data_IF_657696292854
#
_entry.id   IF_657696292854
#
_cell.length_a   1.000
_cell.length_b   1.000
_cell.length_c   1.000
_cell.angle_alpha   90.00
_cell.angle_beta   90.00
_cell.angle_gamma   90.00
#
_symmetry.space_group_name_H-M   'P 1'
#
loop_
_entity.id
_entity.type
_entity.pdbx_description
1 polymer ?
#
# COMPACT_ATOMS: atom_id res chain seq x y z
N UNK A 1 -27.36 -19.25 -101.47
CA UNK A 1 -27.16 -19.14 -100.13
C UNK A 1 -26.34 -20.60 -99.47
N UNK A 2 -25.14 -20.21 -98.77
CA UNK A 2 -24.22 -20.96 -97.62
C UNK A 2 -23.45 -19.95 -97.10
N UNK A 3 -23.74 -19.63 -95.89
CA UNK A 3 -22.96 -18.59 -94.91
C UNK A 3 -21.19 -19.18 -94.62
N UNK A 4 -20.39 -18.62 -94.59
CA UNK A 4 -19.67 -19.88 -94.15
C UNK A 4 -19.83 -19.66 -91.98
N UNK A 5 -19.61 -20.98 -91.90
CA UNK A 5 -20.37 -21.23 -90.52
C UNK A 5 -18.71 -20.54 -89.60
N UNK A 6 -18.82 -19.86 -88.76
CA UNK A 6 -17.47 -19.23 -87.93
C UNK A 6 -17.94 -20.09 -86.69
N UNK A 7 -17.51 -20.83 -86.59
CA UNK A 7 -17.28 -22.03 -85.42
C UNK A 7 -15.56 -22.24 -85.09
N UNK A 8 -15.15 -21.64 -84.21
CA UNK A 8 -14.02 -22.55 -83.57
C UNK A 8 -12.65 -21.38 -82.29
N UNK A 9 -13.26 -19.77 -82.42
CA UNK A 9 -12.89 -18.70 -81.92
C UNK A 9 -13.40 -19.05 -79.94
N UNK A 10 -14.43 -20.04 -79.63
CA UNK A 10 -15.26 -19.36 -78.76
C UNK A 10 -14.91 -20.57 -77.65
N UNK A 11 -14.59 -21.60 -78.09
CA UNK A 11 -14.13 -22.60 -77.32
C UNK A 11 -12.26 -22.34 -76.34
N UNK A 12 -11.86 -21.91 -77.48
CA UNK A 12 -10.19 -21.47 -77.02
C UNK A 12 -10.04 -20.74 -75.91
N UNK A 13 -12.04 -19.31 -75.61
CA UNK A 13 -11.83 -18.42 -74.66
C UNK A 13 -11.99 -19.16 -73.26
N UNK A 14 -12.63 -19.65 -73.46
CA UNK A 14 -13.61 -20.83 -72.49
C UNK A 14 -12.70 -21.42 -71.59
N UNK A 15 -11.91 -22.20 -72.38
CA UNK A 15 -11.07 -22.97 -71.39
C UNK A 15 -9.57 -22.36 -70.79
N UNK A 16 -9.28 -21.13 -71.15
CA UNK A 16 -8.68 -20.31 -70.89
C UNK A 16 -8.86 -19.91 -69.35
N UNK A 17 -10.09 -19.24 -69.31
CA UNK A 17 -10.83 -18.89 -67.76
C UNK A 17 -10.71 -19.83 -67.08
N UNK A 18 -11.44 -21.48 -67.45
CA UNK A 18 -11.80 -22.12 -66.68
C UNK A 18 -9.96 -22.93 -66.08
N UNK A 19 -8.99 -22.64 -67.08
CA UNK A 19 -7.58 -23.36 -66.34
C UNK A 19 -6.98 -22.16 -64.88
N UNK A 20 -7.82 -20.41 -65.86
CA UNK A 20 -7.13 -19.70 -64.69
C UNK A 20 -7.96 -19.49 -63.49
N UNK A 21 -9.11 -20.43 -63.22
CA UNK A 21 -9.71 -20.46 -62.09
C UNK A 21 -8.98 -21.52 -61.07
N UNK A 22 -8.82 -22.47 -62.13
CA UNK A 22 -7.98 -23.67 -61.53
C UNK A 22 -7.23 -23.53 -60.69
N UNK A 23 -5.71 -22.93 -61.70
CA UNK A 23 -4.38 -22.66 -60.88
C UNK A 23 -4.97 -21.79 -59.57
N UNK A 24 -6.11 -20.47 -59.69
CA UNK A 24 -6.50 -19.73 -58.78
C UNK A 24 -6.74 -20.56 -57.47
N UNK A 25 -7.24 -21.53 -57.51
CA UNK A 25 -8.08 -22.46 -56.64
C UNK A 25 -6.77 -23.02 -56.06
N UNK A 26 -5.69 -23.73 -57.18
CA UNK A 26 -4.71 -24.44 -56.53
C UNK A 26 -3.98 -23.81 -55.25
N UNK A 27 -3.30 -22.11 -55.67
CA UNK A 27 -2.71 -21.53 -55.36
C UNK A 27 -3.18 -21.31 -53.94
N UNK A 28 -5.10 -20.90 -53.72
CA UNK A 28 -5.71 -20.46 -52.51
C UNK A 28 -5.50 -22.04 -51.37
N UNK A 29 -5.68 -22.98 -51.67
CA UNK A 29 -5.45 -24.06 -51.46
C UNK A 29 -4.08 -24.58 -50.42
N UNK A 30 -3.15 -23.80 -51.34
CA UNK A 30 -1.60 -23.94 -51.04
C UNK A 30 -1.62 -22.85 -49.77
N UNK A 31 -2.01 -21.48 -49.96
CA UNK A 31 -2.15 -20.61 -48.56
C UNK A 31 -2.98 -20.67 -47.85
N UNK A 32 -4.26 -21.93 -47.95
CA UNK A 32 -5.24 -22.24 -46.83
C UNK A 32 -4.22 -23.17 -45.90
N UNK A 33 -3.72 -24.45 -46.45
CA UNK A 33 -2.75 -25.08 -45.92
C UNK A 33 -1.41 -24.42 -45.07
N UNK A 34 -0.85 -23.40 -45.75
CA UNK A 34 0.05 -23.01 -44.93
C UNK A 34 -0.54 -21.72 -43.96
N UNK A 35 -1.78 -20.84 -43.97
CA UNK A 35 -2.10 -20.72 -42.72
C UNK A 35 -2.70 -21.43 -41.31
N UNK A 36 -3.52 -22.69 -42.39
CA UNK A 36 -3.76 -23.61 -41.07
C UNK A 36 -2.90 -23.92 -40.18
N UNK A 37 -1.43 -24.35 -41.01
CA UNK A 37 -0.13 -24.58 -40.36
C UNK A 37 0.19 -23.77 -39.57
N UNK A 38 0.00 -22.56 -39.47
CA UNK A 38 0.47 -21.76 -38.83
C UNK A 38 -0.31 -21.30 -37.62
N UNK A 39 -2.10 -21.40 -37.85
CA UNK A 39 -2.78 -21.04 -37.02
C UNK A 39 -2.34 -22.68 -35.83
N UNK A 40 -2.22 -24.01 -36.37
CA UNK A 40 -1.94 -24.84 -35.17
C UNK A 40 -1.05 -24.75 -34.43
N UNK A 41 0.34 -23.93 -34.91
CA UNK A 41 1.18 -23.75 -34.28
C UNK A 41 0.99 -22.79 -32.84
N UNK A 42 0.46 -21.26 -33.79
CA UNK A 42 0.16 -20.37 -32.91
C UNK A 42 -0.49 -20.89 -31.58
N UNK A 43 -1.93 -22.03 -31.90
CA UNK A 43 -3.00 -22.34 -31.03
C UNK A 43 -1.89 -23.43 -30.04
N UNK A 44 -0.83 -24.08 -30.30
CA UNK A 44 -0.34 -24.89 -29.17
C UNK A 44 0.68 -23.86 -28.25
N UNK A 45 1.32 -22.56 -28.43
CA UNK A 45 1.72 -21.84 -27.94
C UNK A 45 1.02 -20.73 -27.25
N UNK A 46 -0.26 -20.52 -27.61
CA UNK A 46 -1.18 -20.12 -26.32
C UNK A 46 -1.50 -21.06 -25.30
N UNK A 47 -2.02 -22.38 -25.61
CA UNK A 47 -1.57 -23.33 -24.66
C UNK A 47 -1.31 -23.21 -23.74
N UNK A 48 0.59 -23.02 -24.10
CA UNK A 48 1.99 -23.37 -23.69
C UNK A 48 1.19 -21.62 -22.37
N UNK A 49 1.36 -20.71 -23.36
CA UNK A 49 1.91 -19.51 -22.22
C UNK A 49 0.36 -19.57 -20.75
N UNK A 50 -1.25 -20.12 -21.06
CA UNK A 50 -2.21 -19.61 -20.52
C UNK A 50 -1.58 -21.24 -19.53
N UNK A 51 -0.63 -22.29 -19.63
CA UNK A 51 -0.65 -23.44 -18.80
C UNK A 51 0.74 -22.35 -17.74
N UNK A 52 1.24 -21.80 -18.21
CA UNK A 52 2.76 -21.13 -17.44
C UNK A 52 1.47 -19.99 -16.69
N UNK A 53 0.98 -19.21 -16.71
CA UNK A 53 -0.16 -17.91 -16.32
C UNK A 53 -0.94 -18.61 -15.27
N UNK A 54 -1.52 -19.85 -15.21
CA UNK A 54 -2.66 -20.71 -14.29
C UNK A 54 -1.23 -21.10 -13.43
N UNK A 55 -0.09 -21.27 -13.35
CA UNK A 55 1.00 -21.89 -12.54
C UNK A 55 1.76 -20.91 -11.76
N UNK A 56 1.58 -19.66 -12.90
CA UNK A 56 2.08 -18.38 -12.15
C UNK A 56 0.81 -17.44 -11.13
N UNK A 57 -0.07 -17.85 -11.40
CA UNK A 57 -1.05 -17.43 -10.62
C UNK A 57 -1.87 -18.75 -9.25
N UNK A 58 -1.41 -20.02 -9.17
CA UNK A 58 -1.13 -20.97 -8.08
C UNK A 58 -0.13 -20.10 -7.12
N UNK A 59 1.19 -19.77 -7.82
CA UNK A 59 2.41 -19.63 -6.97
C UNK A 59 2.03 -18.76 -6.39
N UNK A 60 1.52 -17.56 -7.07
CA UNK A 60 0.84 -16.33 -6.37
C UNK A 60 0.03 -16.16 -5.16
N UNK A 61 -0.91 -17.20 -5.48
CA UNK A 61 -1.87 -17.32 -4.53
C UNK A 61 -1.21 -17.96 -3.15
N UNK A 62 -0.28 -19.27 -3.38
CA UNK A 62 0.66 -19.71 -2.16
C UNK A 62 1.77 -18.76 -1.67
N UNK A 63 2.26 -17.90 -2.52
CA UNK A 63 2.76 -16.76 -2.06
C UNK A 63 1.97 -15.65 -1.09
N UNK A 64 1.03 -15.25 -1.35
CA UNK A 64 0.25 -14.61 -0.75
C UNK A 64 -0.11 -15.42 0.39
N UNK A 65 -0.18 -17.07 0.44
CA UNK A 65 -0.39 -17.41 1.68
C UNK A 65 0.57 -17.18 2.86
N UNK A 66 2.48 -17.48 2.47
CA UNK A 66 3.17 -16.90 2.92
C UNK A 66 3.24 -15.70 3.35
N UNK A 67 2.94 -14.30 2.55
CA UNK A 67 2.75 -13.23 3.53
C UNK A 67 1.83 -12.77 4.10
N UNK A 68 0.54 -13.34 4.16
CA UNK A 68 -0.47 -13.31 5.54
C UNK A 68 0.38 -14.55 6.04
N UNK A 69 1.13 -15.25 6.85
CA UNK A 69 1.79 -15.97 7.42
C UNK A 69 2.57 -15.27 8.73
N UNK A 70 3.10 -14.07 7.67
CA UNK A 70 3.64 -13.02 8.48
C UNK A 70 2.91 -12.36 9.50
N UNK A 71 1.94 -11.56 9.04
CA UNK A 71 0.72 -10.68 9.49
C UNK A 71 0.10 -11.50 10.49
N UNK A 72 -0.68 -12.62 10.24
CA UNK A 72 -1.04 -13.69 11.58
C UNK A 72 -0.20 -14.16 12.48
N UNK A 73 1.33 -14.05 12.39
CA UNK A 73 2.21 -14.52 13.64
C UNK A 73 2.82 -13.23 13.70
N UNK A 74 2.76 -11.75 13.85
CA UNK A 74 2.93 -10.93 13.91
C UNK A 74 1.95 -10.17 14.67
N UNK A 75 0.91 -10.49 14.80
CA UNK A 75 0.21 -9.91 15.44
C UNK A 75 -0.11 -9.81 17.10
N UNK A 76 0.86 -10.97 17.78
CA UNK A 76 0.97 -10.75 19.04
C UNK A 76 1.80 -10.08 19.64
N UNK A 77 3.32 -9.89 18.30
CA UNK A 77 4.64 -9.27 18.28
C UNK A 77 4.28 -7.77 18.67
N UNK A 78 3.63 -7.08 17.41
CA UNK A 78 3.20 -6.05 17.24
C UNK A 78 2.45 -5.53 18.10
N UNK A 79 1.69 -6.49 18.93
CA UNK A 79 0.95 -5.60 20.18
C UNK A 79 1.60 -5.57 21.18
N UNK A 80 2.42 -6.62 21.06
CA UNK A 80 3.37 -6.48 22.52
C UNK A 80 4.44 -5.69 22.60
N UNK A 81 5.22 -5.15 21.39
CA UNK A 81 6.02 -4.20 21.28
C UNK A 81 5.66 -3.19 20.55
N UNK A 82 5.11 -2.36 20.24
CA UNK A 82 3.97 -1.34 20.11
C UNK A 82 2.81 -0.99 20.33
N UNK A 83 2.54 -1.82 21.60
CA UNK A 83 1.29 -1.36 22.54
C UNK A 83 1.63 -0.53 23.37
N UNK A 84 1.09 0.72 23.78
CA UNK A 84 0.76 1.39 24.62
C UNK A 84 0.22 1.37 26.16
N UNK A 85 1.24 1.11 26.84
CA UNK A 85 0.82 0.68 28.18
C UNK A 85 -0.44 1.21 28.96
N UNK A 86 -0.46 2.31 28.68
CA UNK A 86 -1.88 3.46 29.51
C UNK A 86 -2.89 2.86 28.66
N UNK A 87 -2.87 3.17 27.24
CA UNK A 87 -4.12 2.88 26.59
C UNK A 87 -4.38 1.36 25.87
N UNK A 88 -3.35 0.43 25.66
CA UNK A 88 -3.71 -1.38 25.55
C UNK A 88 -3.75 -1.05 24.29
N UNK A 89 -3.75 -0.12 23.20
CA UNK A 89 -3.70 0.32 22.20
C UNK A 89 -2.16 0.23 21.32
N UNK A 90 -2.27 0.12 19.56
CA UNK A 90 -1.32 0.49 19.44
C UNK A 90 -0.51 1.74 19.20
N UNK A 91 0.85 2.43 19.35
CA UNK A 91 1.11 3.69 20.25
C UNK A 91 0.69 4.52 18.45
N UNK A 92 -0.16 5.64 19.08
CA UNK A 92 -0.08 6.48 18.10
C UNK A 92 0.46 7.87 18.26
N UNK A 93 1.53 8.01 17.30
CA UNK A 93 2.68 9.44 17.58
C UNK A 93 3.22 8.97 19.04
N UNK A 94 4.15 7.62 19.05
CA UNK A 94 4.85 7.29 20.00
C UNK A 94 5.68 8.61 21.13
N UNK A 95 5.92 8.65 22.00
CA UNK A 95 6.65 9.68 22.84
C UNK A 95 7.37 9.32 24.01
N UNK A 96 8.44 9.30 24.23
CA UNK A 96 9.98 8.86 24.78
C UNK A 96 9.83 9.58 25.53
N UNK A 97 9.69 9.33 27.13
CA UNK A 97 9.72 10.36 28.46
C UNK A 97 11.60 10.41 28.70
N UNK A 98 11.88 11.22 29.68
CA UNK A 98 13.45 11.25 30.46
C UNK A 98 13.52 9.85 31.05
N UNK A 99 12.72 9.20 31.32
CA UNK A 99 13.13 7.58 31.98
C UNK A 99 12.89 6.82 30.84
N UNK A 100 13.35 6.84 29.24
CA UNK A 100 13.09 6.19 28.57
C UNK A 100 11.84 5.16 28.39
N UNK A 101 10.64 5.35 28.83
CA UNK A 101 9.66 4.68 29.01
C UNK A 101 8.52 5.67 28.37
N UNK A 102 7.82 4.95 26.90
CA UNK A 102 6.95 5.21 25.76
C UNK A 102 5.82 5.28 26.13
N UNK A 103 5.00 6.04 25.53
CA UNK A 103 3.33 5.76 25.52
C UNK A 103 3.06 7.06 24.68
N UNK A 104 1.37 6.98 23.93
CA UNK A 104 1.04 7.15 23.16
C UNK A 104 1.61 8.84 23.41
N UNK A 105 1.60 10.06 22.34
CA UNK A 105 1.56 11.40 22.72
C UNK A 105 -0.08 11.87 23.86
N UNK A 106 -0.85 11.91 22.83
CA UNK A 106 -2.50 12.17 23.74
C UNK A 106 -2.37 11.53 25.03
N UNK A 107 -1.94 10.27 25.13
CA UNK A 107 -1.59 9.70 26.64
C UNK A 107 -1.11 10.31 27.64
N UNK A 108 0.75 10.47 27.06
CA UNK A 108 1.25 10.90 27.86
C UNK A 108 0.49 12.60 28.61
N UNK A 109 0.51 12.59 27.30
CA UNK A 109 -0.17 14.81 27.78
C UNK A 109 -1.40 14.73 28.34
N UNK A 110 -2.38 13.66 28.52
CA UNK A 110 -3.15 13.60 29.30
C UNK A 110 -3.33 13.08 30.94
N UNK A 111 -2.06 12.36 31.07
CA UNK A 111 -1.61 11.77 32.27
C UNK A 111 -0.73 13.25 32.68
N UNK A 112 0.18 13.77 32.14
CA UNK A 112 0.98 14.75 32.54
C UNK A 112 -0.14 16.25 33.18
N UNK A 113 -1.32 16.46 32.58
CA UNK A 113 -2.33 17.30 33.11
C UNK A 113 -2.10 17.03 34.91
N UNK A 114 -1.90 16.50 35.39
CA UNK A 114 -2.81 15.82 36.52
C UNK A 114 -1.31 15.31 37.71
N UNK A 115 -0.26 14.72 37.04
CA UNK A 115 1.07 14.04 37.62
C UNK A 115 2.22 14.16 36.61
N UNK A 116 3.50 14.62 37.50
CA UNK A 116 4.45 14.65 37.09
C UNK A 116 5.28 13.45 36.39
N UNK A 117 4.93 12.97 37.40
CA UNK A 117 6.00 11.21 37.35
C UNK A 117 5.67 10.37 36.14
N UNK A 118 6.36 9.30 35.99
CA UNK A 118 6.38 8.72 34.88
C UNK A 118 4.99 7.33 35.08
N UNK A 119 4.05 7.25 34.30
CA UNK A 119 2.96 5.72 34.81
C UNK A 119 3.79 4.73 34.95
N UNK A 120 4.77 4.20 34.39
CA UNK A 120 5.09 3.28 34.60
C UNK A 120 6.35 3.15 35.67
N UNK A 121 7.61 4.04 35.76
CA UNK A 121 9.04 4.10 37.12
C UNK A 121 8.28 5.36 37.93
N UNK A 122 7.67 5.63 38.12
CA UNK A 122 7.37 6.91 38.83
C UNK A 122 8.64 7.97 38.85
N UNK A 123 9.35 7.92 38.21
CA UNK A 123 10.45 9.28 37.93
C UNK A 123 9.80 9.93 37.76
N UNK A 124 10.19 11.63 37.87
CA UNK A 124 10.25 12.73 37.27
C UNK A 124 10.18 12.87 36.15
N UNK A 125 9.49 13.43 35.10
CA UNK A 125 9.57 13.72 34.16
C UNK A 125 9.92 15.09 33.53
N UNK A 126 11.18 15.08 32.93
CA UNK A 126 11.69 16.29 32.87
C UNK A 126 12.11 16.61 31.55
N UNK A 127 11.47 15.52 30.20
CA UNK A 127 11.55 16.28 28.77
C UNK A 127 10.34 14.70 28.34
N UNK A 128 9.93 15.53 27.10
CA UNK A 128 9.04 14.10 26.01
C UNK A 128 9.33 14.34 24.79
N UNK A 129 9.91 13.36 24.41
CA UNK A 129 9.90 13.54 22.94
C UNK A 129 9.51 12.20 21.74
N UNK A 130 9.36 12.46 21.19
CA UNK A 130 8.18 12.20 19.49
C UNK A 130 9.52 11.35 19.25
N UNK A 131 9.32 9.97 18.79
CA UNK A 131 9.84 8.85 17.87
C UNK A 131 8.89 9.06 16.83
N UNK A 132 9.56 9.88 15.94
CA UNK A 132 9.25 9.81 13.98
C UNK A 132 9.29 8.76 13.51
N UNK A 133 10.54 7.91 13.80
CA UNK A 133 11.02 6.85 13.25
C UNK A 133 10.07 5.53 13.54
N UNK A 134 9.60 5.69 14.63
CA UNK A 134 8.73 4.34 15.28
C UNK A 134 7.31 4.93 14.43
N UNK A 135 7.01 6.53 14.69
CA UNK A 135 5.59 6.73 14.32
C UNK A 135 5.51 6.44 12.48
N UNK A 136 6.62 6.83 11.74
CA UNK A 136 6.55 6.01 10.22
C UNK A 136 6.16 4.36 10.03
N UNK A 137 7.28 4.07 10.99
CA UNK A 137 7.33 2.40 10.77
C UNK A 137 5.85 1.71 11.45
N UNK A 138 4.91 2.26 12.48
CA UNK A 138 3.83 2.36 12.59
C UNK A 138 2.50 2.18 11.64
N UNK A 139 2.59 3.81 11.13
CA UNK A 139 1.96 4.03 9.52
C UNK A 139 1.68 2.97 8.54
N UNK A 140 3.14 2.87 7.79
CA UNK A 140 3.45 1.59 7.15
C UNK A 140 2.81 0.57 7.55
N UNK A 141 3.23 -0.28 8.77
CA UNK A 141 2.51 -1.53 9.59
C UNK A 141 1.31 -1.57 9.38
N UNK A 142 0.81 -0.30 9.49
CA UNK A 142 -1.01 -0.14 9.46
C UNK A 142 -1.65 0.09 8.36
N UNK A 143 -1.21 0.61 7.34
CA UNK A 143 -1.59 0.62 6.06
C UNK A 143 -1.49 -0.37 5.19
N UNK A 144 -0.31 -1.63 5.46
CA UNK A 144 -0.55 -2.53 4.90
C UNK A 144 -1.12 -3.99 5.43
N UNK A 145 -1.60 -3.50 6.60
CA UNK A 145 -2.29 -4.37 7.50
C UNK A 145 -3.72 -4.40 7.43
N UNK A 146 -4.61 -5.22 8.20
CA UNK A 146 -5.80 -5.45 8.21
C UNK A 146 -6.94 -3.99 7.73
N UNK A 147 -7.95 -3.73 6.87
CA UNK A 147 -8.94 -2.93 6.75
C UNK A 147 -9.41 -2.47 8.08
N UNK A 148 -10.00 -3.18 9.20
CA UNK A 148 -10.73 -2.89 10.06
C UNK A 148 -9.58 -2.62 10.87
N UNK A 149 -8.79 -3.11 11.13
CA UNK A 149 -7.89 -2.39 12.25
C UNK A 149 -7.20 -0.97 11.58
N UNK A 150 -6.65 -0.87 10.49
CA UNK A 150 -6.30 0.29 9.56
C UNK A 150 -7.51 1.48 10.13
N UNK A 151 -9.32 1.03 10.35
CA UNK A 151 -10.00 1.92 10.51
C UNK A 151 -10.34 2.39 11.70
N UNK A 152 -9.69 1.55 12.35
CA UNK A 152 -10.20 1.45 13.97
C UNK A 152 -8.46 2.19 14.35
N UNK A 153 -7.58 1.99 13.86
CA UNK A 153 -7.10 2.99 14.56
C UNK A 153 -6.70 4.63 13.57
N UNK A 154 -7.35 4.53 12.50
CA UNK A 154 -7.76 5.98 12.31
C UNK A 154 -8.78 6.69 12.43
N UNK A 155 -9.92 6.05 13.38
CA UNK A 155 -10.85 6.40 14.31
C UNK A 155 -10.37 7.20 14.95
N UNK A 156 -9.72 5.93 16.44
CA UNK A 156 -8.89 6.60 17.72
C UNK A 156 -8.28 8.14 17.35
N UNK A 157 -6.98 7.64 16.09
CA UNK A 157 -6.37 9.12 15.70
C UNK A 157 -6.75 10.06 16.10
N UNK A 158 -7.89 9.97 15.07
CA UNK A 158 -8.69 11.89 14.80
C UNK A 158 -9.68 12.12 15.85
N UNK A 159 -10.05 11.04 16.92
CA UNK A 159 -10.65 11.64 18.14
C UNK A 159 -9.67 12.23 18.76
N UNK A 160 -8.44 11.30 19.07
CA UNK A 160 -7.37 12.05 20.14
C UNK A 160 -6.60 13.50 19.26
N UNK A 161 -6.65 13.36 18.34
CA UNK A 161 -6.46 15.08 17.67
C UNK A 161 -7.25 16.33 18.03
N UNK A 162 -8.86 15.95 17.83
CA UNK A 162 -10.15 16.74 18.40
C UNK A 162 -9.85 16.88 19.59
N UNK A 163 -9.48 15.81 20.43
CA UNK A 163 -9.21 16.19 21.90
C UNK A 163 -8.37 17.27 22.31
N UNK A 164 -7.42 17.24 21.47
CA UNK A 164 -6.64 18.45 21.49
C UNK A 164 -5.86 18.77 23.48
N UNK A 165 -5.16 17.76 23.72
CA UNK A 165 -4.53 17.96 24.84
C UNK A 165 -3.97 19.59 25.23
N UNK A 166 -4.65 20.07 26.07
CA UNK A 166 -3.98 21.35 26.46
C UNK A 166 -3.22 20.94 28.08
N UNK A 167 -1.89 21.91 28.14
CA UNK A 167 -1.35 23.06 27.91
C UNK A 167 -0.04 23.02 27.70
N UNK A 168 1.20 23.78 27.33
CA UNK A 168 2.47 23.64 27.61
C UNK A 168 3.04 24.18 28.57
N UNK A 169 3.62 23.12 29.44
CA UNK A 169 3.95 23.63 30.86
C UNK A 169 5.60 24.47 30.24
N UNK A 170 5.66 25.34 29.71
CA UNK A 170 7.19 26.24 29.63
C UNK A 170 7.26 25.90 31.08
N UNK A 171 8.42 25.23 31.51
CA UNK A 171 9.38 25.26 32.73
C UNK A 171 10.15 26.88 32.44
N UNK A 172 9.37 27.66 33.85
CA UNK A 172 9.93 28.89 33.92
C UNK A 172 11.56 28.22 34.89
N UNK A 173 12.76 28.50 33.93
CA UNK A 173 13.69 29.04 34.57
C UNK A 173 14.19 30.48 34.07
N UNK A 174 14.96 30.95 35.63
CA UNK A 174 15.36 32.05 35.29
C UNK A 174 14.72 33.21 35.42
N UNK A 175 15.15 34.13 36.31
CA UNK A 175 16.48 34.34 37.66
C UNK A 175 15.73 35.45 38.85
N UNK A 176 16.22 34.92 39.89
CA UNK A 176 16.01 35.73 41.18
C UNK A 176 16.95 36.86 40.80
N UNK A 177 16.60 37.52 40.99
CA UNK A 177 17.26 39.20 40.68
C UNK A 177 16.85 39.90 42.12
N UNK A 178 17.20 40.10 43.19
CA UNK A 178 17.76 40.97 44.28
C UNK A 178 18.02 42.30 43.69
N UNK A 179 17.01 43.08 43.42
CA UNK A 179 17.60 44.53 43.88
C UNK A 179 16.97 45.03 44.69
N UNK A 180 17.57 45.45 45.74
CA UNK A 180 17.09 46.25 46.96
C UNK A 180 17.32 47.45 46.36
N UNK A 181 16.66 48.31 46.33
CA UNK A 181 16.08 49.99 46.34
C UNK A 181 15.05 50.77 47.25
N UNK A 182 15.76 51.37 48.00
CA UNK A 182 15.00 52.29 49.23
C UNK A 182 14.48 52.97 48.39
N UNK A 183 12.79 53.09 48.60
CA UNK A 183 12.40 54.53 48.51
C UNK A 183 11.60 55.24 49.07
N UNK A 184 11.47 55.36 50.22
CA UNK A 184 10.58 56.13 51.25
C UNK A 184 10.95 57.37 51.12
N UNK A 185 9.48 58.34 51.02
CA UNK A 185 9.40 59.41 51.61
C UNK A 185 8.12 60.13 50.75
N UNK A 186 6.91 60.44 51.53
CA UNK A 186 6.06 61.47 51.88
C UNK A 186 5.36 61.80 50.54
N UNK A 187 3.98 61.47 50.77
CA UNK A 187 2.96 62.90 51.32
C UNK A 187 3.04 64.14 50.58
N UNK A 188 1.97 64.04 49.68
CA UNK A 188 0.86 65.54 49.72
C UNK A 188 0.00 65.15 48.78
#
# INVERSE_FOLDING_TARGET
YQQPKTQDGNENLEEKDEDYYEYKIEMLELEVARLTKSEKKLRSEVERLCNVEESLEKLRIEFRQLDLRNWMWLKPILGEFLGCTFCTEIYIKPSVLSCNHMFCSWCIRTWMSRNSKCPTCRQEISFVTNCAELNEFILKSIESGDPDRRNEYLRISRERERDGGYRVIENSSDEEEDDSDDYSYYAY
#
